data_IF_999251826681
#
_entry.id   IF_999251826681
#
_cell.length_a   1.000
_cell.length_b   1.000
_cell.length_c   1.000
_cell.angle_alpha   90.00
_cell.angle_beta   90.00
_cell.angle_gamma   90.00
#
_symmetry.space_group_name_H-M   'P 1'
#
loop_
_entity.id
_entity.type
_entity.pdbx_description
1 polymer ?
#
# COMPACT_ATOMS: atom_id res chain seq x y z
N UNK A 1 19.25 11.49 -5.19
CA UNK A 1 18.94 11.37 -6.13
C UNK A 1 17.62 10.10 -6.38
N UNK A 2 18.05 8.87 -5.80
CA UNK A 2 17.49 7.72 -6.25
C UNK A 2 15.97 7.86 -5.30
N UNK A 3 15.57 8.33 -4.36
CA UNK A 3 14.68 8.63 -4.29
C UNK A 3 14.09 9.33 -4.55
N UNK A 4 14.11 10.50 -5.02
CA UNK A 4 13.04 11.48 -5.54
C UNK A 4 13.05 10.70 -7.30
N UNK A 5 13.68 10.46 -7.60
CA UNK A 5 13.22 9.42 -9.53
C UNK A 5 12.73 8.10 -8.75
N UNK A 6 12.79 7.61 -8.01
CA UNK A 6 11.25 6.47 -7.38
C UNK A 6 10.15 7.05 -7.20
N UNK A 7 10.08 8.20 -6.57
CA UNK A 7 8.66 8.40 -6.00
C UNK A 7 8.34 9.40 -7.53
N UNK A 8 9.25 9.87 -8.47
CA UNK A 8 8.61 10.33 -9.83
C UNK A 8 8.08 9.37 -11.09
N UNK A 9 8.38 8.09 -10.40
CA UNK A 9 8.23 6.57 -11.61
C UNK A 9 7.00 5.77 -10.31
N UNK A 10 6.83 6.48 -9.46
CA UNK A 10 5.26 5.76 -9.00
C UNK A 10 4.24 6.58 -9.39
N UNK A 11 4.97 8.01 -8.93
CA UNK A 11 3.76 8.85 -9.59
C UNK A 11 3.21 8.99 -10.95
N UNK A 12 4.23 8.65 -11.91
CA UNK A 12 3.90 8.41 -13.45
C UNK A 12 3.12 6.49 -13.57
N UNK A 13 2.99 5.95 -12.84
CA UNK A 13 2.60 4.42 -12.66
C UNK A 13 1.49 4.27 -11.97
N UNK A 14 1.02 5.41 -10.90
CA UNK A 14 0.28 5.14 -9.27
C UNK A 14 -0.71 3.96 -9.77
N UNK A 15 -1.87 4.46 -10.96
CA UNK A 15 -3.22 3.91 -11.41
C UNK A 15 -2.73 2.42 -11.92
N UNK A 16 -1.36 2.39 -12.91
CA UNK A 16 -1.14 0.98 -12.85
C UNK A 16 -0.75 -0.27 -11.84
N UNK A 17 0.13 0.48 -10.70
CA UNK A 17 0.35 -0.26 -9.61
C UNK A 17 -0.75 -0.68 -8.85
N UNK A 18 -1.71 0.05 -8.51
CA UNK A 18 -3.10 -0.04 -7.82
C UNK A 18 -3.95 -0.72 -8.17
N UNK A 19 -4.17 -1.32 -9.91
CA UNK A 19 -4.65 -1.75 -10.51
C UNK A 19 -4.13 -3.30 -10.36
N UNK A 20 -2.48 -3.83 -11.14
CA UNK A 20 -1.95 -4.58 -10.91
C UNK A 20 -2.14 -5.46 -9.50
N UNK A 21 -1.61 -4.47 -8.46
CA UNK A 21 -1.54 -5.23 -7.21
C UNK A 21 -3.01 -5.18 -6.57
N UNK A 22 -4.25 -4.61 -7.13
CA UNK A 22 -5.51 -4.94 -6.77
C UNK A 22 -5.93 -6.61 -7.58
N UNK A 23 -5.48 -6.84 -8.28
CA UNK A 23 -5.40 -8.02 -8.95
C UNK A 23 -4.72 -9.13 -8.47
N UNK A 24 -3.49 -8.85 -8.56
CA UNK A 24 -2.56 -10.24 -7.44
C UNK A 24 -3.30 -10.34 -6.29
N UNK A 25 -3.50 -9.18 -5.64
CA UNK A 25 -4.33 -9.62 -4.06
C UNK A 25 -5.73 -10.07 -4.04
N UNK A 26 -6.50 -9.63 -5.25
CA UNK A 26 -7.97 -10.69 -5.31
C UNK A 26 -7.58 -12.12 -5.84
N UNK A 27 -6.70 -12.64 -6.12
CA UNK A 27 -6.24 -13.74 -6.98
C UNK A 27 -6.04 -14.80 -5.52
N UNK A 28 -4.70 -13.94 -4.89
CA UNK A 28 -4.47 -14.37 -3.78
C UNK A 28 -5.56 -14.35 -2.62
N UNK A 29 -6.22 -13.54 -2.13
CA UNK A 29 -7.36 -13.39 -1.46
C UNK A 29 -8.67 -13.57 -2.05
N UNK A 30 -9.00 -14.45 -2.73
CA UNK A 30 -10.72 -14.62 -3.58
C UNK A 30 -11.97 -14.13 -2.89
N UNK A 31 -11.83 -14.35 -1.76
CA UNK A 31 -12.65 -13.93 -0.63
C UNK A 31 -13.36 -12.70 -0.22
N UNK A 32 -12.40 -11.93 -0.85
CA UNK A 32 -12.63 -10.52 -0.97
C UNK A 32 -13.68 -10.22 -2.03
N UNK A 33 -13.83 -10.93 -2.81
CA UNK A 33 -14.70 -10.56 -4.05
C UNK A 33 -15.74 -11.11 -4.00
N UNK A 34 -15.98 -12.02 -3.13
CA UNK A 34 -17.02 -12.88 -3.33
C UNK A 34 -18.28 -12.37 -1.96
N UNK A 35 -19.57 -12.53 -2.03
CA UNK A 35 -20.80 -12.22 -1.38
C UNK A 35 -20.21 -12.54 -0.33
N UNK A 36 -20.51 -11.01 0.57
CA UNK A 36 -20.28 -10.96 1.66
C UNK A 36 -18.78 -9.94 2.41
N UNK A 37 -18.08 -10.47 0.90
CA UNK A 37 -15.99 -9.34 1.28
C UNK A 37 -16.18 -7.96 1.30
N UNK A 38 -15.38 -7.57 1.76
CA UNK A 38 -14.96 -6.28 1.62
C UNK A 38 -14.78 -5.68 0.19
N UNK A 39 -14.68 -6.31 -1.05
CA UNK A 39 -14.85 -5.80 -2.24
C UNK A 39 -15.87 -6.03 -3.26
N UNK A 40 -16.42 -7.04 -2.80
CA UNK A 40 -17.69 -7.83 -3.20
C UNK A 40 -18.13 -6.60 -4.58
N UNK A 41 -19.02 -5.71 -3.67
CA UNK A 41 -19.71 -4.77 -4.57
C UNK A 41 -18.49 -4.07 -5.24
N UNK A 42 -19.21 -2.92 -6.35
CA UNK A 42 -18.36 -2.34 -7.23
C UNK A 42 -18.32 -1.05 -6.10
N UNK A 43 -19.04 -0.49 -5.01
CA UNK A 43 -18.90 1.00 -4.20
C UNK A 43 -17.46 0.28 -3.64
N UNK A 44 -17.75 -0.82 -2.68
CA UNK A 44 -16.88 -1.41 -1.95
C UNK A 44 -15.30 -1.89 -2.54
N UNK A 45 -15.41 -2.17 -3.81
CA UNK A 45 -13.98 -2.36 -4.59
C UNK A 45 -13.53 -0.98 -4.91
N UNK A 46 -14.29 0.17 -5.08
CA UNK A 46 -14.12 1.27 -5.67
C UNK A 46 -13.50 1.76 -4.04
N UNK A 47 -13.56 1.55 -2.73
CA UNK A 47 -13.35 2.05 -1.86
C UNK A 47 -11.91 1.47 -1.63
N UNK A 48 -11.82 0.06 -1.66
CA UNK A 48 -10.53 -0.51 -1.65
C UNK A 48 -9.50 -0.26 -2.41
N UNK A 49 -9.41 0.31 -3.75
CA UNK A 49 -8.79 0.91 -4.66
C UNK A 49 -8.14 2.30 -4.26
N UNK A 50 -9.17 2.94 -3.84
CA UNK A 50 -9.17 4.70 -3.05
C UNK A 50 -7.69 4.40 -2.05
N UNK A 51 -8.20 3.01 -1.03
CA UNK A 51 -7.07 3.23 0.15
C UNK A 51 -5.90 2.66 -0.25
N UNK A 52 -5.78 1.62 -1.44
CA UNK A 52 -4.56 1.19 -2.36
C UNK A 52 -4.25 2.85 -2.66
N UNK A 53 -4.47 3.25 -3.14
CA UNK A 53 -3.98 4.80 -3.72
C UNK A 53 -3.44 5.69 -2.31
N UNK A 54 -4.29 5.82 -1.73
CA UNK A 54 -4.19 6.56 -0.34
C UNK A 54 -2.41 5.80 0.30
N UNK A 55 -2.29 4.53 0.33
CA UNK A 55 -1.06 4.14 0.88
C UNK A 55 0.19 4.49 -0.23
N UNK A 56 -0.09 4.12 -1.17
CA UNK A 56 1.14 4.20 -2.51
C UNK A 56 1.75 5.93 -2.29
N UNK A 57 0.26 6.65 -2.03
CA UNK A 57 1.05 7.94 -2.54
C UNK A 57 1.34 8.83 -0.89
N UNK A 58 1.25 8.34 0.27
CA UNK A 58 2.05 8.87 1.12
C UNK A 58 3.04 7.93 1.31
N UNK A 59 3.17 6.55 0.73
CA UNK A 59 4.73 6.00 0.72
C UNK A 59 5.48 6.50 0.11
N UNK A 60 5.04 7.44 -1.30
CA UNK A 60 5.78 8.10 -2.00
C UNK A 60 6.64 9.62 -1.18
N UNK A 61 5.86 10.01 -0.52
CA UNK A 61 6.13 11.06 0.04
C UNK A 61 6.74 10.91 1.29
N UNK A 62 6.83 9.89 1.92
CA UNK A 62 8.17 9.50 2.77
C UNK A 62 9.24 9.26 2.24
N UNK A 63 9.00 8.37 0.87
CA UNK A 63 10.23 7.83 0.17
C UNK A 63 11.14 9.35 -0.10
N UNK A 64 10.28 10.54 -0.56
CA UNK A 64 11.27 11.69 -0.81
C UNK A 64 11.67 12.58 0.67
N UNK A 65 10.62 12.42 1.75
CA UNK A 65 11.11 13.18 2.87
C UNK A 65 12.56 12.50 3.23
N UNK A 66 12.38 10.84 3.07
CA UNK A 66 13.41 10.24 4.05
C UNK A 66 13.37 10.17 5.69
N UNK A 67 11.96 9.98 6.21
CA UNK A 67 11.34 9.78 7.09
C UNK A 67 9.90 9.30 7.24
N UNK A 68 9.02 8.91 7.80
CA UNK A 68 7.73 8.09 8.39
C UNK A 68 6.55 9.14 8.89
N UNK A 69 6.97 10.22 9.09
CA UNK A 69 6.47 10.84 10.51
C UNK A 69 5.10 11.40 9.10
N UNK A 70 5.02 11.51 8.30
CA UNK A 70 3.83 11.85 6.91
C UNK A 70 2.93 10.84 7.11
N UNK A 71 3.69 9.85 7.51
CA UNK A 71 2.65 8.47 7.20
C UNK A 71 1.58 8.46 8.50
N UNK A 72 2.88 8.54 9.98
CA UNK A 72 2.44 8.55 11.20
C UNK A 72 1.37 9.26 11.02
N UNK A 73 1.30 11.02 10.94
CA UNK A 73 0.55 11.73 11.37
C UNK A 73 -1.06 12.01 10.27
N UNK A 74 -0.92 11.20 9.01
CA UNK A 74 -1.89 11.63 8.03
C UNK A 74 -2.57 9.96 7.60
N UNK A 75 -2.23 8.83 8.05
CA UNK A 75 -2.45 7.42 7.68
C UNK A 75 -3.01 6.72 9.05
N UNK A 76 -1.66 6.86 9.24
CA UNK A 76 -2.09 5.72 10.30
C UNK A 76 -2.29 6.01 11.88
N UNK A 77 -2.19 7.38 12.53
CA UNK A 77 -2.79 7.54 13.56
C UNK A 77 -4.80 7.19 13.95
N UNK A 78 -5.33 6.56 14.69
CA UNK A 78 -6.24 5.97 14.33
C UNK A 78 -7.10 5.10 12.51
N UNK A 79 -6.16 4.50 12.22
CA UNK A 79 -6.66 3.82 10.95
C UNK A 79 -7.08 2.26 11.23
N UNK A 80 -6.48 1.72 12.19
CA UNK A 80 -6.88 0.40 12.84
C UNK A 80 -7.95 0.77 13.81
N UNK A 81 -8.08 1.63 14.15
CA UNK A 81 -9.36 1.73 14.67
C UNK A 81 -11.17 1.88 14.07
N UNK A 82 -10.64 2.58 12.79
CA UNK A 82 -11.42 2.95 11.83
C UNK A 82 -11.77 1.54 11.09
N UNK A 83 -10.83 0.55 10.58
CA UNK A 83 -10.92 -0.86 9.91
C UNK A 83 -11.46 -1.46 10.58
N UNK A 84 -11.13 -1.79 12.14
CA UNK A 84 -12.45 -2.32 13.17
C UNK A 84 -13.77 -1.94 12.91
N UNK A 85 -13.93 -0.64 12.85
CA UNK A 85 -15.08 0.40 12.91
C UNK A 85 -15.84 -0.02 12.20
N UNK A 86 -15.36 -0.32 10.66
CA UNK A 86 -16.23 -0.74 9.24
C UNK A 86 -15.56 -2.25 9.30
N UNK A 87 -15.04 -3.25 9.81
CA UNK A 87 -15.29 -4.38 9.28
C UNK A 87 -14.01 -4.99 8.51
N UNK A 88 -13.09 -4.05 7.93
CA UNK A 88 -12.11 -4.05 7.16
C UNK A 88 -11.32 -5.09 8.03
N UNK A 89 -10.78 -6.20 6.76
CA UNK A 89 -10.27 -7.08 7.84
C UNK A 89 -8.18 -6.92 7.95
N UNK A 90 -7.68 -6.54 8.51
CA UNK A 90 -6.27 -6.15 8.11
C UNK A 90 -5.58 -6.74 7.85
N UNK A 91 -5.38 -8.09 7.39
CA UNK A 91 -4.44 -8.95 6.89
C UNK A 91 -4.37 -8.90 5.17
N UNK A 92 -5.59 -8.58 4.50
CA UNK A 92 -5.56 -8.38 3.24
C UNK A 92 -4.98 -7.04 3.19
N UNK A 93 -5.29 -6.06 3.93
CA UNK A 93 -4.54 -4.81 3.87
C UNK A 93 -2.96 -4.85 3.53
N UNK A 94 -2.61 -5.46 4.69
CA UNK A 94 -0.62 -5.56 4.80
C UNK A 94 -0.64 -6.47 3.47
N UNK A 95 -1.25 -7.09 3.36
CA UNK A 95 -0.71 -8.01 2.10
C UNK A 95 -1.15 -7.29 0.82
N UNK A 96 -2.00 -6.07 0.60
CA UNK A 96 -2.12 -5.22 -0.64
C UNK A 96 -0.69 -4.43 -0.50
N UNK A 97 -0.57 -3.73 0.57
CA UNK A 97 0.40 -3.30 0.84
C UNK A 97 2.08 -3.75 0.54
N UNK A 98 2.27 -4.71 0.99
CA UNK A 98 3.18 -5.83 0.31
C UNK A 98 3.58 -5.98 -1.02
N UNK A 99 2.51 -6.16 -1.57
CA UNK A 99 2.73 -6.35 -3.11
C UNK A 99 3.08 -5.03 -3.87
N UNK A 100 2.40 -4.12 -3.44
CA UNK A 100 2.87 -2.58 -3.86
C UNK A 100 3.96 -2.33 -3.62
N UNK A 101 4.59 -2.48 -2.16
CA UNK A 101 6.50 -2.64 -2.18
C UNK A 101 6.97 -3.33 -3.28
N UNK A 102 6.58 -4.60 -3.68
CA UNK A 102 7.40 -5.19 -4.55
C UNK A 102 7.47 -4.65 -5.86
N UNK A 103 6.28 -4.32 -6.34
CA UNK A 103 6.46 -4.04 -8.02
C UNK A 103 6.72 -2.50 -8.14
N UNK A 104 6.72 -1.51 -6.73
CA UNK A 104 7.89 -0.52 -7.11
C UNK A 104 9.19 -0.76 -6.73
N UNK A 105 9.32 -1.90 -6.20
CA UNK A 105 10.88 -1.90 -5.73
C UNK A 105 11.55 -2.70 -7.57
N UNK A 106 10.54 -3.50 -8.00
CA UNK A 106 11.07 -4.23 -9.35
C UNK A 106 11.23 -3.14 -10.31
N UNK A 107 10.44 -1.76 -9.98
CA UNK A 107 9.95 -0.81 -11.11
C UNK A 107 11.13 0.22 -10.98
N UNK A 108 11.65 0.59 -9.63
CA UNK A 108 12.97 0.86 -9.37
C UNK A 108 14.20 0.15 -10.23
N UNK A 109 14.14 -0.82 -9.91
CA UNK A 109 15.39 -2.27 -10.47
C UNK A 109 15.69 -2.09 -12.45
N UNK A 110 14.26 -1.90 -12.58
CA UNK A 110 14.10 -1.74 -13.82
C UNK A 110 14.50 -0.41 -14.57
N UNK A 111 14.34 0.38 -14.19
CA UNK A 111 15.02 2.17 -13.65
C UNK A 111 16.14 2.23 -13.95
N UNK A 112 17.37 0.74 -13.73
CA UNK A 112 18.54 0.97 -12.96
C UNK A 112 18.74 1.81 -11.83
N UNK A 113 18.01 1.55 -11.11
CA UNK A 113 18.64 2.60 -9.05
C UNK A 113 18.79 0.82 -8.96
N UNK A 114 20.13 0.62 -8.85
CA UNK A 114 20.94 -0.45 -8.12
C UNK A 114 20.88 -0.89 -6.88
N UNK A 115 20.29 0.29 -5.95
CA UNK A 115 20.07 -0.15 -4.47
C UNK A 115 18.56 0.16 -4.06
N UNK A 116 17.33 -0.55 -3.67
CA UNK A 116 16.20 -0.38 -3.46
C UNK A 116 15.61 -0.47 -2.17
N UNK A 117 16.67 -1.00 -1.16
CA UNK A 117 16.11 -1.23 0.09
C UNK A 117 15.23 0.30 0.65
N UNK A 118 15.69 1.48 0.82
CA UNK A 118 14.68 2.63 0.91
C UNK A 118 13.78 2.51 0.38
N UNK A 119 12.71 1.94 -0.73
CA UNK A 119 11.77 1.49 -0.63
C UNK A 119 11.46 0.22 0.43
N UNK A 120 11.76 -0.12 1.06
CA UNK A 120 11.04 -1.31 2.11
C UNK A 120 10.49 -0.41 3.02
N UNK A 121 11.04 0.79 3.84
CA UNK A 121 10.95 1.42 4.85
C UNK A 121 9.55 1.90 5.10
N UNK A 122 9.02 3.13 4.05
CA UNK A 122 7.98 3.34 4.43
C UNK A 122 6.32 2.12 4.02
N UNK A 123 7.10 1.23 3.21
CA UNK A 123 5.52 0.09 3.12
C UNK A 123 6.00 -0.47 4.65
N UNK A 124 6.98 -1.14 4.69
CA UNK A 124 6.85 -1.90 6.25
C UNK A 124 6.38 -1.17 7.28
N UNK A 125 7.16 -0.17 7.37
CA UNK A 125 6.37 0.86 8.44
C UNK A 125 4.60 1.00 8.39
N UNK A 126 4.44 1.06 7.57
CA UNK A 126 2.61 1.15 7.47
C UNK A 126 1.69 -0.18 7.65
N UNK A 127 2.42 -1.06 7.45
CA UNK A 127 2.54 -2.34 7.50
C UNK A 127 2.50 -2.91 8.66
N UNK A 128 3.78 -2.82 9.16
CA UNK A 128 3.61 -2.74 11.01
C UNK A 128 2.91 -2.20 11.96
N UNK A 129 2.44 -0.96 11.88
CA UNK A 129 2.06 -0.02 12.54
C UNK A 129 0.17 -0.26 11.98
N UNK A 130 0.09 -1.14 11.29
CA UNK A 130 -1.34 -1.70 10.90
C UNK A 130 -1.56 -2.61 11.25
N UNK A 131 -0.68 -3.68 11.31
CA UNK A 131 -0.65 -5.27 11.73
C UNK A 131 -1.17 -5.29 13.23
N UNK A 132 -1.30 -6.63 13.74
CA UNK A 132 -1.81 -6.87 15.56
C UNK A 132 -0.26 -7.09 16.11
N UNK A 133 0.23 -6.45 17.23
CA UNK A 133 1.32 -6.36 17.99
C UNK A 133 0.73 -8.02 18.69
N UNK A 134 0.74 -8.85 19.02
CA UNK A 134 0.84 -9.97 19.41
C UNK A 134 2.12 -9.71 20.34
N UNK A 135 2.00 -9.17 21.04
CA UNK A 135 3.43 -9.43 22.64
C UNK A 135 2.85 -11.01 23.34
#
# INVERSE_FOLDING_TARGET
>A
TARVTTAALVSANAASIVRQAASQLFEEQPELIRPGGNAYTTRRYSACLRDMDYYLRYASYALVAGDNNVLDERVLQGLRETYNSLGVPISPTVCGVQIMKDMVKAMAEEAGIAETNFVDEPFDHITREISETNV
#
